data_IF_834299492252
#
_entry.id   IF_834299492252
#
_cell.length_a   1.000
_cell.length_b   1.000
_cell.length_c   1.000
_cell.angle_alpha   90.00
_cell.angle_beta   90.00
_cell.angle_gamma   90.00
#
_symmetry.space_group_name_H-M   'P 1'
#
loop_
_entity.id
_entity.type
_entity.pdbx_description
1 polymer ?
#
# COMPACT_ATOMS: atom_id res chain seq x y z
N UNK A 1 25.34 72.88 42.41
CA UNK A 1 26.34 72.31 43.17
C UNK A 1 26.80 70.67 42.83
N UNK A 2 27.53 70.16 42.15
CA UNK A 2 28.40 69.41 42.39
C UNK A 2 28.61 68.68 42.50
N UNK A 3 29.04 66.95 42.81
CA UNK A 3 29.62 66.43 41.86
C UNK A 3 29.93 64.81 41.46
N UNK A 4 30.53 64.45 40.58
CA UNK A 4 31.56 63.90 40.72
C UNK A 4 31.32 62.15 40.16
N UNK A 5 31.66 62.32 38.91
CA UNK A 5 32.41 60.81 38.06
C UNK A 5 32.51 59.90 39.10
N UNK A 6 32.34 58.59 38.58
CA UNK A 6 33.28 57.16 38.38
C UNK A 6 32.55 56.42 37.11
N UNK A 7 33.99 56.01 36.50
CA UNK A 7 34.02 55.13 35.20
C UNK A 7 34.19 53.80 35.58
N UNK A 8 34.41 52.85 34.63
CA UNK A 8 35.13 51.92 34.41
C UNK A 8 34.75 50.57 34.98
N UNK A 9 34.49 49.69 34.18
CA UNK A 9 35.28 48.31 33.49
C UNK A 9 35.12 46.90 34.85
N UNK A 10 34.52 45.56 34.12
CA UNK A 10 34.35 44.77 33.13
C UNK A 10 34.75 43.33 33.21
N UNK A 11 34.14 42.36 32.32
CA UNK A 11 34.33 41.09 32.74
C UNK A 11 34.14 39.85 33.70
N UNK A 12 33.83 38.92 33.93
CA UNK A 12 33.31 38.10 33.44
C UNK A 12 33.22 36.96 34.14
N UNK A 13 32.22 35.77 33.92
CA UNK A 13 31.84 34.62 33.88
C UNK A 13 31.10 33.91 33.82
N UNK A 14 30.27 34.02 32.58
CA UNK A 14 29.67 32.88 32.33
C UNK A 14 30.09 31.37 32.45
N UNK A 15 29.48 30.82 32.94
CA UNK A 15 29.77 29.47 33.70
C UNK A 15 28.61 28.46 32.09
N UNK A 16 29.38 27.78 31.91
CA UNK A 16 28.79 26.91 30.88
C UNK A 16 28.48 25.19 31.13
N UNK A 17 27.65 24.97 31.24
CA UNK A 17 27.76 22.96 30.96
C UNK A 17 26.80 22.20 32.12
N UNK A 18 25.81 22.00 32.79
CA UNK A 18 25.27 21.71 33.81
C UNK A 18 24.28 21.11 32.99
N UNK A 19 23.62 22.42 32.43
CA UNK A 19 22.03 21.80 32.24
C UNK A 19 21.11 21.20 30.76
N UNK A 20 22.64 20.96 30.34
CA UNK A 20 21.97 21.04 28.87
C UNK A 20 22.36 19.03 28.54
N UNK A 21 23.00 18.97 29.41
CA UNK A 21 22.87 17.11 29.05
C UNK A 21 21.48 16.09 29.58
N UNK A 22 20.85 16.87 29.84
CA UNK A 22 19.58 15.93 30.46
C UNK A 22 18.39 15.92 29.41
N UNK A 23 18.56 16.95 28.67
CA UNK A 23 17.46 16.52 27.63
C UNK A 23 17.47 16.12 26.28
N UNK A 24 18.94 15.64 26.15
CA UNK A 24 19.38 14.93 25.16
C UNK A 24 19.53 13.42 25.29
N UNK A 25 19.32 12.76 26.66
CA UNK A 25 18.73 11.62 26.76
C UNK A 25 17.89 10.65 26.48
N UNK A 26 16.87 11.70 26.93
CA UNK A 26 15.19 11.08 26.21
C UNK A 26 15.28 10.60 24.85
N UNK A 27 15.95 11.69 23.85
CA UNK A 27 15.67 11.05 22.60
C UNK A 27 15.98 10.04 22.10
N UNK A 28 17.08 9.77 23.02
CA UNK A 28 17.54 8.09 22.05
C UNK A 28 16.97 7.21 22.10
N UNK A 29 15.79 6.41 23.72
CA UNK A 29 15.17 5.25 23.60
C UNK A 29 14.56 5.08 22.40
N UNK A 30 13.79 6.11 21.66
CA UNK A 30 12.15 5.89 20.92
C UNK A 30 13.22 5.36 19.60
N UNK A 31 14.23 5.40 19.28
CA UNK A 31 15.06 4.81 17.89
C UNK A 31 15.11 3.72 18.09
N UNK A 32 15.30 2.75 19.35
CA UNK A 32 15.35 1.26 19.29
C UNK A 32 14.17 0.06 18.95
N UNK A 33 12.57 0.76 19.48
CA UNK A 33 11.95 0.19 19.17
C UNK A 33 11.31 -0.02 17.61
N UNK A 34 12.04 1.29 17.08
CA UNK A 34 11.77 1.22 15.28
C UNK A 34 12.10 -0.05 14.95
N UNK A 35 13.77 0.37 15.18
CA UNK A 35 14.74 -1.12 14.41
C UNK A 35 14.17 -2.17 14.63
N UNK A 36 13.00 -2.70 15.56
CA UNK A 36 12.22 -4.36 15.44
C UNK A 36 11.48 -4.39 15.00
N UNK A 37 10.82 -3.39 14.40
CA UNK A 37 9.53 -3.45 13.45
C UNK A 37 9.95 -3.97 12.18
N UNK A 38 10.92 -3.18 11.57
CA UNK A 38 11.79 -3.94 10.37
C UNK A 38 12.15 -5.09 10.56
N UNK A 39 12.52 -6.21 11.23
CA UNK A 39 12.77 -7.42 11.51
C UNK A 39 11.33 -8.18 11.07
N UNK A 40 10.38 -7.94 11.52
CA UNK A 40 9.21 -8.09 11.44
C UNK A 40 8.52 -8.22 10.34
N UNK A 41 8.54 -7.18 9.37
CA UNK A 41 7.91 -6.45 8.09
C UNK A 41 8.58 -7.21 6.79
N UNK A 42 10.14 -7.89 7.30
CA UNK A 42 10.79 -8.77 6.04
C UNK A 42 9.81 -10.01 5.45
N UNK A 43 9.81 -10.56 7.08
CA UNK A 43 8.35 -11.81 6.85
C UNK A 43 7.60 -12.18 5.88
N UNK A 44 6.32 -11.16 6.20
CA UNK A 44 5.10 -10.75 5.16
C UNK A 44 5.80 -10.20 3.84
N UNK A 45 6.76 -9.52 3.79
CA UNK A 45 7.03 -8.48 2.41
C UNK A 45 7.82 -9.91 1.70
N UNK A 46 8.55 -11.01 2.17
CA UNK A 46 8.98 -12.30 1.29
C UNK A 46 8.00 -12.85 1.33
N UNK A 47 7.34 -13.39 2.14
CA UNK A 47 5.96 -14.04 1.57
C UNK A 47 4.98 -13.86 0.50
N UNK A 48 4.98 -12.36 0.65
CA UNK A 48 4.51 -11.43 -0.70
C UNK A 48 5.27 -11.48 -1.75
N UNK A 49 5.94 -11.71 -2.25
CA UNK A 49 7.19 -11.25 -3.40
C UNK A 49 7.13 -12.63 -3.86
N UNK A 50 7.43 -13.68 -2.84
CA UNK A 50 7.56 -15.23 -3.69
C UNK A 50 5.69 -15.53 -4.30
N UNK A 51 4.64 -15.32 -3.60
CA UNK A 51 3.60 -15.86 -3.75
C UNK A 51 3.00 -14.53 -4.90
N UNK A 52 3.46 -13.70 -5.34
CA UNK A 52 3.32 -12.79 -6.61
C UNK A 52 4.03 -13.41 -7.94
N UNK A 53 4.98 -13.94 -7.42
CA UNK A 53 6.43 -14.69 -8.10
C UNK A 53 5.53 -16.14 -8.89
N UNK A 54 5.11 -17.00 -7.76
CA UNK A 54 4.50 -17.94 -8.35
C UNK A 54 3.23 -17.62 -9.03
N UNK A 55 2.39 -16.69 -8.58
CA UNK A 55 1.07 -16.35 -9.26
C UNK A 55 1.57 -15.98 -10.98
N UNK A 56 2.30 -15.07 -11.01
CA UNK A 56 2.98 -14.67 -12.50
C UNK A 56 3.43 -15.97 -12.95
N UNK A 57 4.21 -17.07 -12.72
CA UNK A 57 4.03 -18.03 -13.06
C UNK A 57 3.09 -19.14 -13.48
N UNK A 58 2.29 -19.42 -12.87
CA UNK A 58 1.43 -19.84 -12.65
C UNK A 58 0.50 -19.36 -14.02
N UNK A 59 0.17 -17.91 -14.12
CA UNK A 59 -0.92 -17.46 -15.48
C UNK A 59 0.21 -17.47 -16.02
N UNK A 60 1.53 -17.60 -16.26
CA UNK A 60 2.62 -17.63 -17.70
C UNK A 60 2.01 -18.86 -18.55
N UNK A 61 1.65 -19.98 -17.24
CA UNK A 61 2.01 -21.73 -17.43
C UNK A 61 0.51 -21.66 -18.38
N UNK A 62 -0.67 -20.81 -17.64
CA UNK A 62 -2.08 -21.06 -18.51
C UNK A 62 -2.10 -20.30 -19.48
N UNK A 63 -1.23 -18.96 -19.52
CA UNK A 63 -1.27 -18.32 -21.31
C UNK A 63 -0.92 -18.84 -22.06
N UNK A 64 0.30 -19.82 -22.08
CA UNK A 64 0.73 -20.99 -23.31
C UNK A 64 0.22 -21.73 -23.29
N UNK A 65 -0.76 -22.62 -22.32
CA UNK A 65 -1.49 -23.61 -22.58
C UNK A 65 -2.56 -22.95 -23.18
N UNK A 66 -3.24 -21.71 -23.35
CA UNK A 66 -4.88 -21.20 -23.81
C UNK A 66 -4.39 -20.73 -24.86
N UNK A 67 -3.05 -20.41 -25.43
CA UNK A 67 -2.56 -19.90 -26.68
C UNK A 67 -2.41 -21.08 -27.56
N UNK A 68 -1.57 -22.00 -27.21
CA UNK A 68 -1.22 -23.61 -27.82
C UNK A 68 -2.73 -24.16 -28.31
N UNK A 69 -3.68 -24.19 -27.22
CA UNK A 69 -4.97 -24.65 -27.95
C UNK A 69 -5.89 -23.76 -28.70
N UNK A 70 -5.68 -22.34 -28.34
CA UNK A 70 -6.05 -21.56 -29.30
C UNK A 70 -6.35 -21.64 -30.86
N UNK A 71 -4.55 -22.26 -31.32
CA UNK A 71 -3.93 -22.00 -32.29
C UNK A 71 -4.39 -23.64 -33.12
N UNK A 72 -4.45 -24.42 -31.93
CA UNK A 72 -5.00 -26.17 -33.04
C UNK A 72 -6.83 -26.47 -32.91
N UNK A 73 -7.28 -25.05 -32.82
CA UNK A 73 -8.59 -25.27 -33.25
C UNK A 73 -9.32 -25.87 -32.24
N UNK A 74 -9.09 -26.32 -31.23
CA UNK A 74 -9.74 -27.42 -30.85
C UNK A 74 -10.87 -26.83 -29.78
N UNK A 75 -11.01 -25.82 -29.65
CA UNK A 75 -12.09 -25.01 -28.32
C UNK A 75 -12.69 -23.92 -29.23
N UNK A 76 -14.02 -23.52 -29.00
CA UNK A 76 -15.16 -22.74 -29.01
C UNK A 76 -14.53 -21.53 -28.56
N UNK A 77 -14.91 -20.20 -29.67
CA UNK A 77 -14.49 -18.64 -29.22
C UNK A 77 -14.85 -18.66 -27.99
N UNK A 78 -16.05 -18.49 -26.91
CA UNK A 78 -16.42 -18.41 -25.65
C UNK A 78 -15.12 -18.76 -24.86
N UNK A 79 -14.85 -20.26 -24.99
CA UNK A 79 -14.04 -20.87 -23.90
C UNK A 79 -12.67 -20.55 -24.03
N UNK A 80 -12.14 -20.19 -24.88
CA UNK A 80 -11.03 -19.15 -25.20
C UNK A 80 -11.06 -17.94 -24.65
N UNK A 81 -11.93 -16.72 -24.79
CA UNK A 81 -12.35 -15.61 -24.26
C UNK A 81 -12.31 -15.91 -22.61
N UNK A 82 -13.18 -17.10 -21.74
CA UNK A 82 -13.66 -17.14 -20.73
C UNK A 82 -11.87 -17.50 -19.87
N UNK A 83 -11.15 -18.38 -20.48
CA UNK A 83 -9.95 -18.74 -20.31
C UNK A 83 -9.19 -17.60 -20.26
N UNK A 84 -8.59 -16.41 -21.18
CA UNK A 84 -8.20 -15.39 -21.10
C UNK A 84 -8.79 -14.54 -19.52
N UNK A 85 -9.81 -14.54 -19.91
CA UNK A 85 -9.78 -13.68 -18.36
C UNK A 85 -9.93 -14.13 -17.09
N UNK A 86 -9.91 -15.40 -16.87
CA UNK A 86 -9.26 -16.22 -15.72
C UNK A 86 -7.86 -15.87 -15.99
N UNK A 87 -7.06 -16.15 -16.61
CA UNK A 87 -5.69 -16.06 -16.41
C UNK A 87 -5.32 -14.26 -16.13
N UNK A 88 -6.13 -13.21 -16.90
CA UNK A 88 -5.43 -12.17 -16.68
C UNK A 88 -6.21 -11.36 -15.18
N UNK A 89 -7.01 -12.25 -14.69
CA UNK A 89 -7.44 -12.07 -13.39
C UNK A 89 -6.47 -12.63 -11.91
N UNK A 90 -5.43 -14.65 -12.54
CA UNK A 90 -4.21 -14.43 -12.04
C UNK A 90 -3.38 -13.87 -12.34
N UNK A 91 -2.86 -12.72 -13.03
CA UNK A 91 -1.95 -11.93 -13.33
C UNK A 91 -2.02 -10.65 -12.21
N UNK A 92 -3.18 -10.15 -12.69
CA UNK A 92 -3.92 -8.92 -11.61
C UNK A 92 -3.65 -9.15 -10.11
N UNK A 93 -4.08 -10.26 -9.66
CA UNK A 93 -3.45 -10.58 -8.27
C UNK A 93 -2.28 -10.59 -7.70
N UNK A 94 -1.24 -11.65 -9.11
CA UNK A 94 0.18 -11.66 -8.84
C UNK A 94 0.71 -9.86 -8.74
N UNK A 95 0.33 -9.22 -9.56
CA UNK A 95 0.39 -7.62 -9.53
C UNK A 95 0.01 -7.16 -8.05
N UNK A 96 -0.52 -7.32 -7.75
CA UNK A 96 -1.29 -6.89 -6.24
C UNK A 96 -0.56 -7.10 -4.87
N UNK A 97 -0.25 -8.04 -5.43
CA UNK A 97 0.83 -9.36 -4.23
C UNK A 97 2.12 -8.70 -4.23
N UNK A 98 2.49 -8.22 -5.22
CA UNK A 98 3.63 -8.02 -5.57
C UNK A 98 3.50 -5.94 -5.25
N UNK A 99 2.46 -5.44 -5.29
CA UNK A 99 2.42 -3.98 -4.86
C UNK A 99 2.53 -4.02 -3.35
N UNK A 100 1.53 -4.77 -2.89
CA UNK A 100 1.78 -5.28 -1.24
C UNK A 100 3.19 -5.13 -0.56
N UNK A 101 3.65 -6.07 -1.31
CA UNK A 101 4.84 -6.66 -0.95
C UNK A 101 5.98 -4.71 -1.03
N UNK A 102 6.09 -4.47 -2.12
CA UNK A 102 6.64 -3.55 -2.49
C UNK A 102 6.15 -1.97 -1.01
N UNK A 103 4.86 -1.98 -1.17
CA UNK A 103 4.48 -0.75 -0.02
C UNK A 103 4.88 -1.44 1.67
N UNK A 104 4.86 -2.96 1.77
CA UNK A 104 5.23 -3.09 3.34
C UNK A 104 7.05 -3.38 3.22
N UNK A 105 7.61 -3.23 2.41
CA UNK A 105 9.00 -3.25 1.95
C UNK A 105 9.36 -1.74 2.36
N UNK A 106 8.84 -0.94 1.78
CA UNK A 106 9.07 0.44 1.58
C UNK A 106 8.86 1.40 3.10
N UNK A 107 8.05 1.17 3.80
CA UNK A 107 7.89 1.55 4.64
C UNK A 107 8.20 0.82 6.28
N UNK A 108 8.55 -0.52 6.34
CA UNK A 108 9.53 -1.02 7.26
C UNK A 108 10.67 -1.14 6.93
N UNK A 109 11.57 -1.03 6.35
CA UNK A 109 12.42 -1.18 5.45
C UNK A 109 13.43 -0.10 5.23
N UNK A 110 13.20 0.63 3.81
CA UNK A 110 13.91 1.28 3.54
C UNK A 110 13.20 2.23 2.03
N UNK A 111 13.04 3.55 2.47
CA UNK A 111 12.11 4.66 2.16
C UNK A 111 12.77 5.31 1.01
N UNK A 112 14.28 4.88 0.34
CA UNK A 112 15.08 5.43 -0.46
C UNK A 112 14.66 4.76 -1.85
N UNK A 113 13.63 3.84 -2.18
CA UNK A 113 13.71 3.38 -3.60
C UNK A 113 13.02 4.26 -4.44
N UNK A 114 13.60 4.39 -5.82
CA UNK A 114 13.99 5.47 -7.17
C UNK A 114 12.02 4.65 -7.49
N UNK A 115 11.03 5.09 -6.70
CA UNK A 115 10.00 4.66 -6.98
C UNK A 115 9.26 5.87 -7.76
N UNK A 116 8.15 5.68 -8.50
CA UNK A 116 7.34 6.98 -9.19
C UNK A 116 6.75 7.71 -8.01
N UNK A 117 6.15 8.86 -8.18
CA UNK A 117 5.43 8.89 -7.33
C UNK A 117 4.35 8.58 -6.81
N UNK A 118 3.70 7.89 -7.85
CA UNK A 118 2.03 6.98 -7.75
C UNK A 118 2.54 6.07 -6.60
N UNK A 119 4.03 5.49 -6.53
CA UNK A 119 3.92 4.43 -5.94
C UNK A 119 4.79 4.74 -4.69
N UNK A 120 5.30 5.57 -4.38
CA UNK A 120 6.12 6.35 -3.29
C UNK A 120 4.74 6.20 -1.62
N UNK A 121 5.81 5.58 -0.93
CA UNK A 121 5.13 5.85 0.49
C UNK A 121 4.99 6.65 1.81
N UNK A 122 5.01 7.22 2.22
CA UNK A 122 5.64 8.22 3.07
C UNK A 122 5.13 7.82 4.22
N UNK A 123 3.56 7.62 4.51
CA UNK A 123 2.99 7.07 5.73
C UNK A 123 1.93 6.29 5.77
N UNK A 124 1.89 5.07 6.61
CA UNK A 124 1.11 3.94 6.77
C UNK A 124 -0.89 4.75 6.20
N UNK A 125 -0.94 5.35 6.42
CA UNK A 125 -2.19 5.96 5.29
C UNK A 125 -2.16 6.19 4.20
N UNK A 126 -1.10 6.25 3.42
CA UNK A 126 -0.84 6.34 2.20
C UNK A 126 -0.76 4.61 1.57
N UNK A 127 -0.25 3.62 2.45
CA UNK A 127 0.17 2.62 2.53
C UNK A 127 -2.05 2.00 2.15
N UNK A 128 -2.76 2.55 3.16
CA UNK A 128 -4.24 2.04 3.48
C UNK A 128 -4.67 2.18 2.11
N UNK A 129 -4.24 3.70 1.82
CA UNK A 129 -5.22 4.54 0.77
C UNK A 129 -5.15 3.57 -0.46
N UNK A 130 -3.70 3.12 -0.98
CA UNK A 130 -3.50 2.58 -2.40
C UNK A 130 -3.85 1.21 -1.95
N UNK A 131 -3.68 0.33 -0.77
CA UNK A 131 -4.47 -0.78 -0.96
C UNK A 131 -5.94 -0.87 -1.27
N UNK A 132 -6.58 0.02 -0.90
CA UNK A 132 -7.98 0.38 -0.71
C UNK A 132 -8.83 0.69 -2.55
N UNK A 133 -7.79 0.97 -2.98
CA UNK A 133 -7.96 1.32 -4.30
C UNK A 133 -7.49 0.29 -5.14
N UNK A 134 -6.50 -0.31 -4.89
CA UNK A 134 -6.00 -1.83 -5.49
C UNK A 134 -7.08 -2.67 -5.21
N UNK A 135 -7.32 -3.24 -4.11
CA UNK A 135 -8.50 -4.15 -4.09
C UNK A 135 -9.51 -3.61 -4.33
N UNK A 136 -10.47 -2.55 -4.66
CA UNK A 136 -11.36 -2.10 -5.40
C UNK A 136 -11.41 -2.51 -7.07
N UNK A 137 -10.05 -2.19 -7.04
CA UNK A 137 -9.99 -2.77 -8.88
C UNK A 137 -9.79 -4.54 -9.27
N UNK A 138 -9.30 -4.69 -8.29
CA UNK A 138 -9.67 -6.65 -7.91
C UNK A 138 -11.08 -7.23 -7.78
N UNK A 139 -11.32 -6.49 -6.82
CA UNK A 139 -13.10 -7.05 -7.10
C UNK A 139 -14.35 -6.57 -8.27
N UNK A 140 -13.73 -5.73 -8.69
CA UNK A 140 -14.46 -4.82 -10.32
C UNK A 140 -14.15 -6.24 -11.26
N UNK A 141 -12.66 -6.45 -11.20
CA UNK A 141 -12.48 -7.15 -12.26
C UNK A 141 -12.78 -8.85 -12.60
N UNK A 142 -12.84 -9.37 -10.91
CA UNK A 142 -13.42 -10.84 -10.48
C UNK A 142 -14.89 -10.39 -10.72
N UNK A 143 -16.01 -9.49 -10.48
CA UNK A 143 -16.92 -9.56 -11.13
C UNK A 143 -17.33 -9.69 -12.64
N UNK A 144 -16.31 -8.44 -13.48
CA UNK A 144 -16.41 -8.90 -14.72
C UNK A 144 -16.13 -10.40 -15.19
N UNK A 145 -15.24 -11.09 -14.61
CA UNK A 145 -15.05 -12.53 -14.77
C UNK A 145 -16.81 -13.31 -15.09
N UNK A 146 -17.38 -13.09 -13.53
CA UNK A 146 -18.39 -14.04 -13.28
C UNK A 146 -19.59 -13.42 -14.25
N UNK A 147 -19.76 -11.83 -14.74
CA UNK A 147 -20.65 -11.92 -15.60
C UNK A 147 -20.50 -12.52 -16.62
N UNK A 148 -19.46 -12.44 -17.16
CA UNK A 148 -18.94 -13.13 -19.01
C UNK A 148 -19.19 -14.58 -19.14
N UNK A 149 -18.82 -14.96 -17.72
CA UNK A 149 -19.16 -17.20 -17.52
C UNK A 149 -20.68 -17.08 -16.75
N UNK A 150 -21.47 -16.55 -16.53
CA UNK A 150 -22.91 -16.54 -16.17
C UNK A 150 -23.53 -17.16 -17.77
N UNK A 151 -24.26 -18.43 -17.04
CA UNK A 151 -25.47 -18.78 -18.39
C UNK A 151 -26.54 -17.55 -18.28
N UNK A 152 -27.38 -17.82 -19.17
CA UNK A 152 -28.67 -17.35 -19.50
C UNK A 152 -29.57 -18.06 -18.52
N UNK A 153 -29.41 -17.39 -17.59
CA UNK A 153 -30.47 -17.83 -16.56
C UNK A 153 -30.27 -18.09 -14.90
N UNK A 154 -28.97 -16.80 -14.37
CA UNK A 154 -28.39 -16.73 -13.64
C UNK A 154 -28.02 -15.50 -13.04
N UNK A 155 -28.84 -14.70 -13.86
CA UNK A 155 -28.73 -13.31 -13.62
C UNK A 155 -29.31 -12.28 -12.16
N UNK A 156 -30.11 -13.73 -11.66
CA UNK A 156 -30.10 -12.97 -9.91
C UNK A 156 -29.11 -13.08 -9.00
N UNK A 157 -28.07 -13.76 -9.67
CA UNK A 157 -27.52 -14.10 -8.54
C UNK A 157 -25.92 -13.15 -8.95
N UNK A 158 -25.86 -12.78 -10.20
CA UNK A 158 -24.74 -12.14 -10.71
C UNK A 158 -25.12 -10.74 -10.13
N UNK A 159 -26.91 -10.25 -10.11
CA UNK A 159 -27.47 -8.94 -9.40
C UNK A 159 -26.81 -8.93 -7.99
N UNK A 160 -26.73 -9.55 -7.62
CA UNK A 160 -27.05 -9.82 -5.66
C UNK A 160 -25.32 -9.91 -5.79
N UNK A 161 -24.21 -10.44 -6.83
CA UNK A 161 -23.28 -10.55 -6.58
C UNK A 161 -22.41 -9.19 -6.41
N UNK A 162 -23.20 -8.45 -7.68
CA UNK A 162 -22.77 -7.37 -8.37
C UNK A 162 -22.90 -6.16 -7.27
N UNK A 163 -24.20 -6.10 -6.65
CA UNK A 163 -24.61 -5.46 -5.58
C UNK A 163 -23.78 -5.28 -4.35
N UNK A 164 -23.41 -6.66 -3.67
CA UNK A 164 -22.63 -6.91 -2.86
C UNK A 164 -21.33 -6.42 -3.22
N UNK A 165 -20.65 -6.47 -4.09
CA UNK A 165 -19.29 -5.96 -4.75
C UNK A 165 -19.60 -4.36 -4.33
N UNK A 166 -20.47 -3.48 -5.30
CA UNK A 166 -20.58 -2.19 -5.05
C UNK A 166 -20.71 -1.72 -3.49
N UNK A 167 -21.57 -2.07 -2.84
CA UNK A 167 -22.09 -1.96 -1.38
C UNK A 167 -20.49 -1.78 -0.69
N UNK A 168 -19.84 -2.52 -1.01
CA UNK A 168 -18.61 -2.76 0.07
C UNK A 168 -17.65 -1.66 -0.56
N UNK A 169 -17.48 -1.49 -2.24
CA UNK A 169 -16.41 -0.20 -2.78
C UNK A 169 -17.08 1.30 -2.19
N UNK A 170 -18.16 1.04 -2.01
CA UNK A 170 -19.21 2.74 -1.77
C UNK A 170 -18.39 2.95 0.05
N UNK A 171 -19.11 1.55 1.07
CA UNK A 171 -18.59 1.83 1.82
C UNK A 171 -16.92 2.00 2.14
N UNK A 172 -16.26 1.31 1.77
CA UNK A 172 -14.78 1.73 1.81
C UNK A 172 -14.63 3.09 1.35
N UNK A 173 -14.85 3.58 0.25
CA UNK A 173 -14.72 4.49 -0.51
C UNK A 173 -15.31 5.87 1.12
N UNK A 174 -16.42 5.59 1.13
CA UNK A 174 -16.86 6.55 2.34
C UNK A 174 -16.16 6.70 3.48
N UNK A 175 -15.37 5.59 4.22
CA UNK A 175 -14.97 5.19 5.49
C UNK A 175 -13.89 6.09 4.97
N UNK A 176 -12.81 5.89 3.83
CA UNK A 176 -11.63 6.79 3.76
C UNK A 176 -11.58 8.30 3.95
N UNK A 177 -12.83 8.94 2.90
CA UNK A 177 -13.30 10.18 3.14
C UNK A 177 -13.69 10.46 4.04
N UNK A 178 -14.47 9.77 5.00
CA UNK A 178 -14.46 10.50 6.08
C UNK A 178 -13.03 10.83 7.16
N UNK A 179 -12.08 9.39 7.26
CA UNK A 179 -11.21 9.07 7.76
C UNK A 179 -10.27 10.39 7.44
N UNK A 180 -9.51 10.63 6.01
CA UNK A 180 -9.29 11.94 5.56
C UNK A 180 -9.94 13.25 6.04
N UNK A 181 -11.06 13.41 5.98
CA UNK A 181 -11.51 14.85 6.57
C UNK A 181 -11.20 14.99 7.73
N UNK A 182 -11.00 14.03 8.60
CA UNK A 182 -11.08 14.23 10.31
C UNK A 182 -9.04 14.42 10.70
N UNK A 183 -8.63 14.09 9.68
CA UNK A 183 -7.04 14.68 9.32
C UNK A 183 -6.67 16.06 9.38
N UNK A 184 -7.88 16.67 8.36
CA UNK A 184 -7.55 18.10 7.89
C UNK A 184 -7.49 18.80 9.00
N UNK A 185 -9.37 18.68 9.80
CA UNK A 185 -9.81 19.50 11.34
C UNK A 185 -8.97 19.91 11.85
N UNK A 186 -7.47 18.74 11.59
CA UNK A 186 -6.66 18.76 13.13
C UNK A 186 -5.76 20.10 13.33
N UNK A 187 -5.43 20.49 12.02
CA UNK A 187 -4.57 21.67 11.40
C UNK A 187 -5.10 23.11 11.48
N UNK A 188 -5.93 23.47 12.20
CA UNK A 188 -6.80 24.66 12.19
C UNK A 188 -6.58 24.85 13.61
#
# INVERSE_FOLDING_TARGET
MSDGTAEKTAEGEGTPGVFQNATTAEHRLGNRIVGWTRFIAIIPTLGLAIGAVAMIVAASVGTFETVSAALSGDYSSKDILVSFITIADEYLLGIVMYIIALGVFELFVDDRLPLPAWLEFHHLDDLEEKLVAVVAVVLSVYFLGQVIKAPLGESLEIMRLGFGIGALIVAMGAFNYFMRKAQDHGKE
#
